data_IF_633977182591
#
_entry.id   IF_633977182591
#
_cell.length_a   1.000
_cell.length_b   1.000
_cell.length_c   1.000
_cell.angle_alpha   90.00
_cell.angle_beta   90.00
_cell.angle_gamma   90.00
#
_symmetry.space_group_name_H-M   'P 1'
#
loop_
_entity.id
_entity.type
_entity.pdbx_description
1 polymer ?
#
# COMPACT_ATOMS: atom_id res chain seq x y z
N UNK A 1 -23.61 -0.54 -11.49
CA UNK A 1 -22.64 -1.90 -11.71
C UNK A 1 -21.41 -0.93 -11.82
N UNK A 2 -20.71 -0.45 -10.96
CA UNK A 2 -19.75 0.24 -10.80
C UNK A 2 -18.55 -0.59 -11.41
N UNK A 3 -17.59 -0.42 -12.24
CA UNK A 3 -16.77 -1.16 -12.69
C UNK A 3 -15.23 -0.37 -12.22
N UNK A 4 -14.31 -0.87 -10.94
CA UNK A 4 -13.34 -0.20 -10.89
C UNK A 4 -12.17 -1.09 -11.43
N UNK A 5 -11.53 -0.18 -11.83
CA UNK A 5 -9.98 -0.71 -12.53
C UNK A 5 -9.32 -1.56 -11.47
N UNK A 6 -9.14 -2.58 -11.57
CA UNK A 6 -7.98 -2.99 -10.58
C UNK A 6 -6.60 -2.90 -10.87
N UNK A 7 -6.02 -3.23 -10.02
CA UNK A 7 -4.06 -3.34 -10.17
C UNK A 7 -3.93 -3.25 -11.03
N UNK A 8 -3.23 -2.18 -11.70
CA UNK A 8 -2.64 -2.21 -13.04
C UNK A 8 -1.15 -3.44 -13.55
N UNK A 9 -1.86 -4.55 -14.25
CA UNK A 9 -1.43 -5.37 -14.25
C UNK A 9 -0.91 -5.27 -15.86
N UNK A 10 0.51 -5.90 -16.06
CA UNK A 10 1.04 -6.21 -17.38
C UNK A 10 0.59 -7.42 -17.27
N UNK A 11 0.08 -7.83 -18.90
CA UNK A 11 -0.10 -9.20 -19.38
C UNK A 11 0.89 -9.56 -20.71
N UNK A 12 2.45 -10.06 -20.32
CA UNK A 12 2.75 -10.03 -21.40
C UNK A 12 2.94 -11.53 -21.97
N UNK A 13 3.43 -11.88 -23.36
CA UNK A 13 3.58 -13.52 -23.27
C UNK A 13 4.78 -13.66 -23.44
N UNK A 14 5.48 -14.70 -23.14
CA UNK A 14 6.43 -15.43 -23.34
C UNK A 14 7.33 -15.93 -24.63
N UNK A 15 8.46 -16.34 -25.08
CA UNK A 15 8.81 -16.86 -26.19
C UNK A 15 8.04 -18.32 -26.22
N UNK A 16 7.56 -18.85 -25.33
CA UNK A 16 7.12 -20.16 -25.22
C UNK A 16 5.81 -20.17 -25.36
N UNK A 17 5.03 -18.94 -25.34
CA UNK A 17 3.57 -18.59 -25.58
C UNK A 17 2.96 -18.54 -24.10
N UNK A 18 3.37 -18.59 -23.06
CA UNK A 18 2.77 -18.52 -21.89
C UNK A 18 2.56 -16.89 -21.62
N UNK A 19 1.36 -16.63 -20.94
CA UNK A 19 0.62 -15.30 -20.41
C UNK A 19 0.94 -15.21 -19.34
N UNK A 20 2.03 -14.26 -18.84
CA UNK A 20 2.56 -13.85 -17.71
C UNK A 20 1.74 -12.78 -17.37
N UNK A 21 0.97 -12.76 -15.85
CA UNK A 21 0.40 -11.55 -15.24
C UNK A 21 1.52 -10.91 -14.23
N UNK A 22 1.75 -9.75 -15.09
CA UNK A 22 3.32 -8.93 -14.08
C UNK A 22 2.23 -7.35 -13.17
N UNK A 23 2.67 -7.56 -11.86
CA UNK A 23 2.51 -6.42 -11.07
C UNK A 23 3.32 -4.96 -12.20
N UNK A 24 2.70 -4.10 -12.29
CA UNK A 24 3.69 -2.77 -12.34
C UNK A 24 3.98 -2.49 -11.65
N UNK A 25 5.66 -1.90 -11.64
CA UNK A 25 6.23 -1.44 -10.09
C UNK A 25 5.66 0.08 -9.60
N UNK A 26 5.26 -0.37 -8.35
CA UNK A 26 4.35 1.20 -8.08
C UNK A 26 3.18 1.34 -8.65
N UNK A 27 2.61 0.82 -9.47
CA UNK A 27 1.04 0.70 -10.26
C UNK A 27 0.16 0.55 -9.42
N UNK A 28 -0.93 1.65 -9.98
CA UNK A 28 -2.28 1.87 -8.78
C UNK A 28 -2.47 0.51 -8.28
N UNK A 29 -2.95 0.47 -7.49
CA UNK A 29 -3.45 -0.31 -6.04
C UNK A 29 -5.34 0.07 -6.18
N UNK A 30 -6.10 -0.84 -5.58
CA UNK A 30 -6.94 -0.62 -4.80
C UNK A 30 -6.77 -1.32 -3.41
N UNK A 31 -7.23 0.07 -2.47
CA UNK A 31 -7.53 -0.09 -1.48
C UNK A 31 -8.98 -0.37 -0.93
N UNK A 32 -9.16 -0.97 0.03
CA UNK A 32 -10.54 -1.30 0.57
C UNK A 32 -10.41 -0.87 2.10
N UNK A 33 -11.64 -0.96 2.50
CA UNK A 33 -11.68 -0.80 4.43
C UNK A 33 -12.80 -0.07 4.38
N UNK A 34 -13.35 0.24 5.79
CA UNK A 34 -14.65 0.44 6.94
C UNK A 34 -14.14 2.19 6.96
N UNK A 35 -15.16 2.77 7.05
CA UNK A 35 -15.05 4.51 7.95
C UNK A 35 -16.23 4.63 8.21
N UNK A 36 -16.36 4.43 9.67
CA UNK A 36 -17.89 4.26 10.46
C UNK A 36 -18.66 2.97 9.87
N UNK A 37 -19.64 3.25 9.28
CA UNK A 37 -21.00 2.25 7.99
C UNK A 37 -20.58 2.79 6.97
N UNK A 38 -19.64 3.41 6.25
CA UNK A 38 -19.09 3.31 4.87
C UNK A 38 -18.43 2.30 4.90
N UNK A 39 -17.90 1.79 3.39
CA UNK A 39 -16.68 1.00 2.64
C UNK A 39 -16.11 1.97 2.25
N UNK A 40 -15.09 2.03 2.28
CA UNK A 40 -13.94 2.38 1.32
C UNK A 40 -13.27 1.73 0.49
N UNK A 41 -13.22 2.53 -1.10
CA UNK A 41 -12.84 1.65 -1.87
C UNK A 41 -12.54 2.35 -3.20
N UNK A 42 -11.07 2.71 -2.96
CA UNK A 42 -10.04 4.31 -3.68
C UNK A 42 -9.25 3.24 -4.40
N UNK A 43 -8.53 4.16 -5.38
CA UNK A 43 -7.69 3.65 -6.12
C UNK A 43 -6.41 4.29 -5.80
N UNK A 44 -5.14 3.96 -5.66
CA UNK A 44 -4.38 4.83 -4.94
C UNK A 44 -3.50 5.88 -5.79
N UNK A 45 -3.48 6.05 -6.98
CA UNK A 45 -3.08 6.89 -8.23
C UNK A 45 -3.10 8.60 -7.66
N UNK A 46 -4.01 8.59 -6.84
CA UNK A 46 -3.69 10.35 -6.23
C UNK A 46 -4.48 10.06 -4.93
N UNK A 47 -4.56 11.14 -4.01
CA UNK A 47 -4.68 11.30 -2.78
C UNK A 47 -6.58 11.46 -3.22
N UNK A 48 -7.41 10.35 -3.26
CA UNK A 48 -8.96 10.83 -3.82
C UNK A 48 -9.41 9.18 -2.78
N UNK A 49 -9.92 9.60 -1.47
CA UNK A 49 -10.50 8.33 -0.55
C UNK A 49 -12.28 8.50 -0.55
N UNK A 50 -12.81 7.82 -1.74
CA UNK A 50 -14.06 7.10 -2.19
C UNK A 50 -14.72 6.32 -1.08
N UNK A 51 -15.77 6.82 -0.15
CA UNK A 51 -16.49 5.69 0.54
C UNK A 51 -18.22 5.66 0.05
N UNK A 52 -18.55 4.37 0.20
CA UNK A 52 -20.00 4.40 -0.11
C UNK A 52 -20.87 3.66 0.76
N UNK A 53 -22.30 3.56 0.85
CA UNK A 53 -22.82 2.94 1.50
C UNK A 53 -23.36 1.54 1.03
N UNK A 54 -24.09 0.35 2.19
CA UNK A 54 -23.65 -0.85 1.80
C UNK A 54 -24.51 -1.09 0.11
N UNK A 55 -25.53 0.15 0.02
CA UNK A 55 -26.05 -0.38 -1.39
C UNK A 55 -24.96 0.30 -2.39
N UNK A 56 -24.09 0.66 -2.20
CA UNK A 56 -23.15 0.86 -3.40
C UNK A 56 -23.63 2.06 -3.79
N UNK A 57 -23.98 3.12 -2.81
CA UNK A 57 -24.15 4.60 -3.25
C UNK A 57 -22.77 5.24 -2.85
N UNK A 58 -22.47 6.28 -3.57
CA UNK A 58 -21.12 7.33 -3.14
C UNK A 58 -21.61 8.01 -2.40
N UNK A 59 -21.25 8.11 -0.84
CA UNK A 59 -21.42 8.63 0.54
C UNK A 59 -20.76 10.32 0.51
N UNK A 60 -19.41 9.71 0.33
CA UNK A 60 -18.37 10.83 0.57
C UNK A 60 -17.47 10.67 -0.76
N UNK A 61 -16.63 11.72 -1.16
CA UNK A 61 -14.73 12.07 -1.16
C UNK A 61 -14.33 12.96 -0.22
N UNK A 62 -13.16 12.40 0.51
CA UNK A 62 -12.32 13.13 0.37
C UNK A 62 -11.20 13.31 -0.42
N UNK A 63 -9.88 14.45 -0.25
CA UNK A 63 -9.21 14.95 -1.70
C UNK A 63 -8.19 15.77 -0.53
N UNK A 64 -6.86 15.47 -0.74
CA UNK A 64 -6.01 15.99 -0.50
C UNK A 64 -4.84 16.47 -1.82
N UNK A 65 -4.12 17.80 -1.55
CA UNK A 65 -3.54 17.84 -2.04
C UNK A 65 -2.19 17.32 -2.06
N UNK A 66 -1.63 16.28 -3.12
CA UNK A 66 -0.68 15.79 -3.01
C UNK A 66 -0.15 15.80 -4.61
N UNK A 67 1.68 15.95 -4.45
CA UNK A 67 2.91 16.28 -5.36
C UNK A 67 2.94 14.33 -5.86
N UNK A 68 2.62 14.69 -7.44
CA UNK A 68 2.57 13.41 -8.09
C UNK A 68 4.12 13.48 -8.43
N UNK A 69 5.15 12.12 -8.32
CA UNK A 69 6.51 12.02 -8.13
C UNK A 69 6.14 10.72 -8.66
N UNK A 70 6.91 10.96 -10.06
CA UNK A 70 7.38 9.69 -11.01
C UNK A 70 8.50 8.85 -10.43
N UNK A 71 8.30 7.63 -10.23
CA UNK A 71 9.78 6.44 -10.25
C UNK A 71 10.79 6.91 -11.21
N UNK A 72 12.08 6.79 -10.51
CA UNK A 72 13.17 7.19 -11.36
C UNK A 72 13.43 5.71 -11.76
N UNK A 73 15.11 5.89 -12.26
CA UNK A 73 15.40 4.58 -13.06
C UNK A 73 15.95 4.15 -11.94
N UNK A 74 16.40 4.37 -11.05
CA UNK A 74 17.14 4.04 -9.39
C UNK A 74 16.18 3.97 -8.61
N UNK A 75 14.81 3.91 -8.71
CA UNK A 75 13.59 3.15 -8.27
C UNK A 75 13.75 1.86 -8.20
N UNK A 76 13.58 1.85 -9.66
CA UNK A 76 13.25 0.52 -10.76
C UNK A 76 14.87 -0.66 -10.18
N UNK A 77 15.53 0.35 -10.39
CA UNK A 77 17.06 -0.12 -8.93
C UNK A 77 16.77 -0.91 -8.07
N UNK A 78 16.18 -0.26 -6.97
CA UNK A 78 15.81 -0.60 -5.46
C UNK A 78 15.04 -1.54 -5.59
N UNK A 79 13.90 -1.64 -6.57
CA UNK A 79 13.01 -2.68 -6.70
C UNK A 79 13.62 -3.81 -6.86
N UNK A 80 13.81 -3.80 -8.36
CA UNK A 80 14.31 -5.37 -8.69
C UNK A 80 15.58 -5.88 -7.49
N UNK A 81 16.27 -5.13 -7.10
CA UNK A 81 17.35 -5.67 -6.18
C UNK A 81 16.44 -6.25 -4.72
N UNK A 82 15.23 -5.68 -4.02
CA UNK A 82 14.72 -6.19 -3.12
C UNK A 82 14.05 -7.44 -3.71
N UNK A 83 13.12 -7.28 -4.88
CA UNK A 83 12.45 -8.83 -5.24
C UNK A 83 13.42 -9.94 -5.55
N UNK A 84 14.23 -9.16 -6.06
CA UNK A 84 16.18 -10.41 -5.53
C UNK A 84 16.01 -11.13 -4.77
N UNK A 85 16.55 -10.51 -3.58
CA UNK A 85 16.58 -10.70 -2.61
C UNK A 85 15.75 -11.69 -1.72
N UNK A 86 13.97 -11.60 -1.86
CA UNK A 86 13.53 -11.99 -1.41
C UNK A 86 13.43 -13.32 -2.34
N UNK A 87 13.30 -14.03 -3.86
CA UNK A 87 13.67 -14.61 -4.42
C UNK A 87 14.80 -15.67 -4.17
N UNK A 88 15.70 -15.01 -4.01
CA UNK A 88 17.32 -15.86 -3.22
C UNK A 88 17.21 -16.11 -1.79
N UNK A 89 15.57 -15.55 -1.14
CA UNK A 89 15.78 -16.24 0.27
C UNK A 89 15.20 -17.35 0.32
N UNK A 90 14.37 -17.97 -0.96
CA UNK A 90 13.31 -19.18 -1.18
C UNK A 90 14.33 -19.75 -1.93
N UNK A 91 14.97 -21.08 -0.80
CA UNK A 91 15.85 -22.43 -1.71
C UNK A 91 14.62 -23.09 -2.58
N UNK A 92 13.83 -23.18 -2.67
CA UNK A 92 12.65 -23.78 -3.83
C UNK A 92 12.79 -23.30 -4.90
N UNK A 93 12.81 -22.05 -5.60
CA UNK A 93 13.01 -20.88 -6.61
C UNK A 93 13.91 -21.93 -7.65
N UNK A 94 13.64 -22.30 -9.00
CA UNK A 94 14.57 -22.77 -9.65
C UNK A 94 15.62 -21.18 -10.16
N UNK A 95 17.06 -21.26 -9.93
CA UNK A 95 17.22 -20.05 -11.03
C UNK A 95 17.13 -19.22 -12.07
N UNK A 96 16.63 -20.51 -13.30
CA UNK A 96 16.04 -19.78 -14.34
C UNK A 96 14.94 -18.98 -14.24
N UNK A 97 14.06 -19.33 -13.14
CA UNK A 97 12.54 -18.31 -12.94
C UNK A 97 13.24 -16.73 -12.28
N UNK A 98 14.76 -17.45 -11.50
CA UNK A 98 15.18 -16.20 -11.26
C UNK A 98 15.56 -14.65 -12.04
N UNK A 99 16.08 -15.14 -12.58
CA UNK A 99 16.42 -14.77 -14.20
C UNK A 99 15.34 -14.15 -15.18
N UNK A 100 14.49 -14.67 -15.20
CA UNK A 100 13.44 -14.69 -15.67
C UNK A 100 12.78 -13.30 -15.17
N UNK A 101 12.45 -13.38 -14.13
CA UNK A 101 11.55 -12.46 -12.82
C UNK A 101 12.64 -11.27 -13.36
N UNK A 102 14.05 -11.29 -13.17
CA UNK A 102 14.81 -9.70 -13.34
C UNK A 102 14.66 -9.21 -15.07
N UNK A 103 14.74 -9.79 -15.87
CA UNK A 103 14.30 -9.65 -17.19
C UNK A 103 13.26 -8.73 -17.70
N UNK A 104 12.04 -9.38 -16.65
CA UNK A 104 10.46 -9.40 -16.52
C UNK A 104 10.53 -7.98 -15.72
N UNK A 105 10.93 -8.04 -14.39
CA UNK A 105 10.83 -6.63 -14.20
C UNK A 105 11.88 -5.08 -14.93
N UNK A 106 12.95 -5.68 -15.65
CA UNK A 106 13.69 -4.74 -16.10
C UNK A 106 12.88 -4.13 -17.47
N UNK A 107 12.07 -5.23 -18.13
CA UNK A 107 11.41 -4.91 -19.31
C UNK A 107 9.90 -4.07 -18.73
N UNK A 108 9.66 -4.18 -17.59
CA UNK A 108 8.67 -3.36 -17.22
C UNK A 108 8.53 -2.49 -16.89
N UNK A 109 7.50 -1.17 -17.87
CA UNK A 109 7.30 0.02 -17.81
C UNK A 109 6.69 1.02 -16.34
N UNK A 110 7.92 1.73 -15.73
CA UNK A 110 7.42 1.89 -14.49
C UNK A 110 6.25 3.19 -14.57
N UNK A 111 5.34 3.00 -13.35
CA UNK A 111 4.48 3.55 -13.33
C UNK A 111 4.59 4.97 -13.15
N UNK A 112 3.38 5.64 -13.89
CA UNK A 112 3.43 7.33 -14.17
C UNK A 112 3.69 7.96 -12.99
N UNK A 113 3.02 7.15 -11.78
CA UNK A 113 3.94 8.09 -10.67
C UNK A 113 3.16 7.38 -9.80
N UNK A 114 4.45 7.52 -8.55
CA UNK A 114 3.87 6.63 -7.01
C UNK A 114 2.77 6.81 -6.61
N UNK A 115 1.93 5.45 -5.58
CA UNK A 115 0.71 5.71 -5.55
C UNK A 115 1.11 6.83 -3.95
N UNK A 116 -0.39 7.34 -4.04
CA UNK A 116 -0.28 8.74 -2.50
C UNK A 116 -0.54 7.94 -1.63
N UNK A 117 -1.09 7.03 -1.25
CA UNK A 117 -1.50 6.11 0.03
C UNK A 117 -1.36 4.77 -0.64
N UNK A 118 -1.42 4.35 0.81
CA UNK A 118 -0.62 2.67 0.35
C UNK A 118 -1.81 1.45 1.52
N UNK A 119 -2.46 2.15 2.80
CA UNK A 119 -4.03 1.83 3.57
C UNK A 119 -4.77 1.97 3.88
N UNK A 120 -6.12 2.14 4.20
CA UNK A 120 -6.82 2.80 5.16
C UNK A 120 -6.88 1.84 5.94
N UNK A 121 -8.01 2.20 7.11
CA UNK A 121 -7.99 1.72 8.75
C UNK A 121 -9.06 2.68 9.27
N UNK A 122 -10.11 2.32 9.74
CA UNK A 122 -10.95 2.85 11.09
C UNK A 122 -10.24 2.88 12.41
N UNK A 123 -10.48 3.63 13.30
CA UNK A 123 -10.39 3.77 14.69
C UNK A 123 -11.38 3.63 15.77
N UNK A 124 -11.96 2.74 16.87
CA UNK A 124 -13.07 2.76 17.49
C UNK A 124 -13.41 3.95 17.52
N UNK A 125 -13.57 5.16 17.39
CA UNK A 125 -13.60 6.08 17.02
C UNK A 125 -14.60 7.09 15.71
N UNK A 126 -14.46 5.71 14.49
CA UNK A 126 -14.98 6.36 13.36
C UNK A 126 -14.12 6.84 12.85
N UNK A 127 -12.75 7.65 12.95
CA UNK A 127 -11.69 8.18 12.35
C UNK A 127 -11.58 7.34 11.32
N UNK A 128 -11.06 8.02 10.28
CA UNK A 128 -10.44 6.99 8.82
C UNK A 128 -9.06 7.81 8.76
N UNK A 129 -8.01 6.40 9.52
CA UNK A 129 -6.37 6.44 9.03
C UNK A 129 -6.13 6.36 7.74
N UNK A 130 -5.36 7.10 6.87
CA UNK A 130 -5.06 7.03 5.52
C UNK A 130 -3.37 6.78 5.73
N UNK A 131 -3.14 5.63 5.47
CA UNK A 131 -0.84 5.30 5.29
C UNK A 131 -0.67 6.18 4.34
N UNK A 132 0.18 7.32 4.32
CA UNK A 132 0.80 7.81 3.03
C UNK A 132 2.12 6.87 2.59
N UNK A 133 1.72 7.15 1.40
CA UNK A 133 3.01 5.84 0.93
C UNK A 133 4.62 5.98 1.07
N UNK A 134 5.19 5.06 1.24
CA UNK A 134 6.74 5.29 2.14
C UNK A 134 7.71 5.28 0.87
N UNK A 135 7.96 6.00 0.42
CA UNK A 135 9.26 6.45 -0.71
C UNK A 135 10.24 5.33 -0.35
N UNK A 136 10.80 4.11 -0.95
CA UNK A 136 11.46 3.12 -0.69
C UNK A 136 12.89 3.71 -0.29
N UNK A 137 13.33 4.96 -1.15
CA UNK A 137 14.56 5.38 -1.00
C UNK A 137 14.94 6.41 0.02
N UNK A 138 13.80 6.90 0.72
CA UNK A 138 13.48 7.88 1.26
C UNK A 138 13.39 7.68 3.14
N UNK A 139 13.70 6.14 3.02
CA UNK A 139 14.42 6.40 4.12
C UNK A 139 12.98 6.18 5.18
N UNK A 140 11.95 6.55 5.22
CA UNK A 140 11.37 7.11 6.17
C UNK A 140 11.64 6.30 7.72
N UNK A 141 11.97 6.84 8.61
CA UNK A 141 12.53 6.00 10.18
C UNK A 141 10.56 5.26 10.97
N UNK A 142 9.43 6.09 10.62
CA UNK A 142 8.12 5.64 11.02
C UNK A 142 7.08 5.78 9.88
N UNK A 143 5.85 4.88 9.61
CA UNK A 143 5.20 4.85 8.82
C UNK A 143 4.07 6.13 8.93
N UNK A 144 3.47 7.41 8.23
CA UNK A 144 2.61 8.37 8.86
C UNK A 144 1.59 7.99 8.40
N UNK A 145 0.30 8.00 9.10
CA UNK A 145 -1.11 8.49 8.82
C UNK A 145 -1.75 9.76 8.57
N UNK A 146 -2.47 10.11 7.76
CA UNK A 146 -3.42 11.20 7.99
C UNK A 146 -4.56 10.87 8.53
N UNK A 147 -4.73 11.26 9.40
CA UNK A 147 -6.40 10.83 10.42
C UNK A 147 -7.29 11.85 9.77
N UNK A 148 -8.46 11.36 9.25
CA UNK A 148 -9.99 12.11 8.90
C UNK A 148 -11.04 12.12 9.89
N UNK A 149 -11.69 12.50 10.32
CA UNK A 149 -13.01 12.80 11.41
C UNK A 149 -13.95 11.82 10.58
N UNK A 150 -15.51 11.39 11.58
CA UNK A 150 -16.18 11.20 10.61
C UNK A 150 -17.12 12.11 9.68
N UNK A 151 -16.68 13.25 9.52
CA UNK A 151 -16.77 14.56 8.57
C UNK A 151 -16.02 14.25 7.30
N UNK A 152 -14.95 13.98 7.36
CA UNK A 152 -14.25 13.99 6.40
C UNK A 152 -12.84 15.21 6.61
N UNK A 153 -13.13 15.83 7.62
CA UNK A 153 -12.25 16.70 7.98
C UNK A 153 -10.53 16.30 8.30
N UNK A 154 -9.03 16.75 8.00
CA UNK A 154 -8.55 15.99 8.37
C UNK A 154 -8.30 16.78 10.48
N UNK A 155 -7.85 15.91 10.86
CA UNK A 155 -7.48 15.98 12.32
C UNK A 155 -6.28 16.25 12.54
N UNK A 156 -5.23 15.22 11.31
CA UNK A 156 -3.69 16.08 11.67
C UNK A 156 -3.00 14.40 10.87
N UNK A 157 -1.76 14.18 11.49
CA UNK A 157 -0.84 13.64 11.56
C UNK A 157 -0.13 12.55 12.54
N UNK A 158 -0.47 11.47 12.03
CA UNK A 158 0.08 10.50 13.50
C UNK A 158 1.02 9.35 13.07
N UNK A 159 2.35 9.00 13.23
CA UNK A 159 3.16 8.51 13.01
C UNK A 159 3.19 6.88 14.03
N UNK A 160 3.27 5.85 13.42
CA UNK A 160 3.46 4.58 14.28
C UNK A 160 4.74 3.71 14.20
N UNK A 161 5.22 2.86 15.33
CA UNK A 161 6.47 2.70 15.39
C UNK A 161 6.98 1.83 13.90
N UNK A 162 8.57 2.10 13.86
CA UNK A 162 9.02 1.70 12.98
C UNK A 162 8.72 -0.29 12.79
N UNK A 163 8.06 -0.74 11.69
CA UNK A 163 8.13 -2.39 11.68
C UNK A 163 7.00 -2.57 12.08
N UNK A 164 5.93 -1.96 12.41
CA UNK A 164 4.81 -2.31 13.40
C UNK A 164 3.68 -2.64 12.40
N UNK A 165 3.39 -4.16 11.53
CA UNK A 165 2.01 -3.89 10.81
C UNK A 165 0.56 -3.55 11.71
N UNK A 166 0.33 -2.49 11.62
CA UNK A 166 -0.74 -2.18 12.57
C UNK A 166 -2.26 -2.86 11.83
N UNK A 167 -2.68 -3.31 12.94
CA UNK A 167 -4.09 -4.78 12.85
C UNK A 167 -5.52 -3.28 13.32
N UNK A 168 -5.22 -3.17 14.14
CA UNK A 168 -6.23 -2.45 15.23
C UNK A 168 -6.16 -1.38 15.52
N UNK A 169 -6.69 -0.46 15.70
CA UNK A 169 -6.93 0.79 16.08
C UNK A 169 -7.98 1.30 17.51
N UNK A 170 -7.54 0.81 18.55
CA UNK A 170 -8.33 1.53 19.53
C UNK A 170 -8.99 2.78 20.04
N UNK A 171 -9.32 2.95 21.00
CA UNK A 171 -9.86 4.37 21.95
C UNK A 171 -8.55 5.04 22.07
N UNK A 172 -7.86 3.90 22.83
CA UNK A 172 -6.36 4.70 23.60
C UNK A 172 -5.45 3.68 23.40
N UNK A 173 -5.40 2.43 22.39
CA UNK A 173 -4.01 2.08 22.06
C UNK A 173 -3.92 1.66 20.71
N UNK A 174 -3.03 1.08 19.74
CA UNK A 174 -2.49 0.27 18.86
C UNK A 174 -2.51 -0.74 19.10
N UNK A 175 -2.84 -1.84 18.06
CA UNK A 175 -2.35 -3.18 18.11
C UNK A 175 -1.88 -3.35 16.94
N UNK A 176 -0.63 -4.10 16.67
CA UNK A 176 -0.46 -4.66 15.29
C UNK A 176 0.53 -5.89 15.32
N UNK A 177 1.46 -6.46 14.24
CA UNK A 177 2.46 -7.80 14.94
C UNK A 177 3.80 -6.73 14.38
N UNK A 178 4.41 -7.41 15.05
CA UNK A 178 5.82 -6.64 14.71
C UNK A 178 6.70 -7.91 14.32
N UNK A 179 8.05 -8.12 13.96
CA UNK A 179 9.24 -9.04 13.63
C UNK A 179 10.23 -8.61 14.11
N UNK A 180 11.14 -9.20 15.08
CA UNK A 180 12.14 -8.76 15.15
C UNK A 180 13.19 -9.49 14.28
N UNK A 181 14.79 -9.58 14.81
CA UNK A 181 15.47 -9.65 14.01
C UNK A 181 16.17 -10.88 13.26
N UNK A 182 15.12 -11.77 14.00
CA UNK A 182 15.37 -13.33 13.64
C UNK A 182 14.13 -13.48 13.44
N UNK A 183 13.22 -12.66 12.69
CA UNK A 183 11.89 -13.27 11.90
C UNK A 183 10.66 -13.68 12.82
N UNK A 184 11.10 -13.66 14.13
CA UNK A 184 9.99 -13.78 15.00
C UNK A 184 8.90 -12.68 15.31
N UNK A 185 7.25 -13.27 15.05
CA UNK A 185 6.67 -12.37 15.40
C UNK A 185 5.36 -12.49 16.55
N UNK A 186 5.84 -11.17 16.79
CA UNK A 186 5.17 -10.37 18.15
C UNK A 186 4.21 -9.83 17.76
N UNK A 187 3.00 -9.98 18.78
CA UNK A 187 2.04 -9.01 19.13
C UNK A 187 2.11 -7.64 19.78
N UNK A 188 2.45 -6.71 19.35
CA UNK A 188 2.65 -5.37 20.27
C UNK A 188 1.67 -4.61 20.39
N UNK A 189 1.16 -3.93 21.59
CA UNK A 189 0.06 -2.71 22.49
C UNK A 189 1.28 -1.86 22.26
N UNK A 190 0.54 -0.65 21.67
CA UNK A 190 0.97 0.51 21.95
C UNK A 190 0.21 1.74 22.57
N UNK A 191 0.23 2.18 23.42
CA UNK A 191 -0.75 3.64 23.92
C UNK A 191 -0.59 4.33 22.98
N UNK A 192 -2.06 4.71 22.56
CA UNK A 192 -2.38 5.97 21.35
C UNK A 192 -2.94 7.45 22.32
N UNK A 193 -2.19 8.38 22.01
CA UNK A 193 -2.48 9.72 22.86
C UNK A 193 -2.62 10.72 21.62
N UNK A 194 -3.74 11.46 21.10
CA UNK A 194 -4.12 12.48 20.51
C UNK A 194 -4.01 13.38 20.49
#
# INVERSE_FOLDING_TARGET
MATHPHREVIVTTNEQGFRELMLTAYGRELVTGQWGDLVVASHTSRYEIRAFRDDGTLARIVRREHVLRAPTEEDRKSYIDEQLAMFAANPHLPPEMVEQARKSWESTPLAEAFPAFSRVLSDAAGNLWVREYDFPREGRPAPLWTVFDPDGRVLGFMETPKGLGVVQIGEDYILGHYRDELDVEYVQVWPLER
#
